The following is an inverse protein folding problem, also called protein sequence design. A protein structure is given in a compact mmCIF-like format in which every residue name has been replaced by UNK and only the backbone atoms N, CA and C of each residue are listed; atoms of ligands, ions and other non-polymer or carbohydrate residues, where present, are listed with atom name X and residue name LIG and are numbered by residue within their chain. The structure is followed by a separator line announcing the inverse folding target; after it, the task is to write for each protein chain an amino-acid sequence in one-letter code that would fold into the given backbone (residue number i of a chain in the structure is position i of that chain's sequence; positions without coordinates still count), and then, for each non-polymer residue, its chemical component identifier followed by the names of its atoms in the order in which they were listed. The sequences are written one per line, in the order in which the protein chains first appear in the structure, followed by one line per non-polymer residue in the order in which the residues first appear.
data_IF_651124323031
#
_entry.id   IF_651124323031
#
_cell.length_a   1.000
_cell.length_b   1.000
_cell.length_c   1.000
_cell.angle_alpha   90.00
_cell.angle_beta   90.00
_cell.angle_gamma   90.00
#
_symmetry.space_group_name_H-M   'P 1'
#
loop_
_entity.id
_entity.type
_entity.pdbx_description
1 polymer ?
#
# COMPACT_ATOMS: atom_id res chain seq x y z
N UNK A 1 4.67 -3.27 14.98
CA UNK A 1 5.26 -1.84 14.09
C UNK A 1 5.70 -0.71 15.10
N UNK A 2 7.02 -0.70 15.37
CA UNK A 2 7.28 0.81 16.14
C UNK A 2 6.68 2.34 15.22
N UNK A 3 5.27 2.97 16.04
CA UNK A 3 5.13 3.97 14.98
C UNK A 3 5.08 5.09 16.02
N UNK A 4 5.62 6.18 15.70
CA UNK A 4 5.73 7.38 15.86
C UNK A 4 4.25 8.35 16.85
N UNK A 5 4.72 8.41 17.62
CA UNK A 5 3.52 8.93 18.79
C UNK A 5 3.45 10.16 18.42
N UNK A 6 2.27 11.26 17.77
CA UNK A 6 2.25 12.50 17.07
C UNK A 6 1.07 13.66 18.16
N UNK A 7 1.15 14.69 18.16
CA UNK A 7 -0.03 15.70 18.87
C UNK A 7 -0.27 16.69 17.68
N UNK A 8 0.00 16.13 16.34
CA UNK A 8 0.03 17.03 15.46
C UNK A 8 -0.76 15.92 14.59
N UNK A 9 -1.61 16.74 13.54
CA UNK A 9 -2.32 15.57 11.97
C UNK A 9 -1.67 16.37 10.86
N UNK A 10 -1.90 15.25 9.83
CA UNK A 10 -2.14 16.04 8.49
C UNK A 10 -3.43 15.79 7.67
N UNK A 11 -3.77 16.88 7.23
CA UNK A 11 -4.85 16.21 6.36
C UNK A 11 -5.10 15.50 5.34
N UNK A 12 -5.39 14.60 4.96
CA UNK A 12 -5.00 13.41 4.30
C UNK A 12 -6.54 13.67 3.14
N UNK A 13 -6.11 13.77 1.56
CA UNK A 13 -6.90 13.45 0.25
C UNK A 13 -6.61 12.70 -0.58
N UNK A 14 -7.26 11.68 -0.99
CA UNK A 14 -6.99 11.02 -1.93
C UNK A 14 -7.42 11.16 -3.34
N UNK A 15 -6.80 11.39 -4.66
CA UNK A 15 -7.32 11.59 -5.47
C UNK A 15 -7.34 10.67 -7.02
N UNK A 16 -8.43 9.59 -6.98
CA UNK A 16 -8.64 9.55 -8.67
C UNK A 16 -7.95 9.83 -9.48
N UNK A 17 -6.89 9.63 -10.36
CA UNK A 17 -5.96 10.06 -11.04
C UNK A 17 -6.55 9.58 -12.45
N UNK A 18 -7.31 8.59 -12.30
CA UNK A 18 -8.10 7.50 -13.74
C UNK A 18 -8.70 8.61 -13.88
N UNK A 19 -9.05 9.70 -13.69
CA UNK A 19 -10.25 10.82 -14.07
C UNK A 19 -9.26 12.04 -14.34
N UNK A 20 -8.43 11.79 -14.43
CA UNK A 20 -7.50 13.03 -14.17
C UNK A 20 -7.03 12.63 -15.62
N UNK A 21 -7.24 13.05 -17.20
CA UNK A 21 -5.96 13.48 -18.22
C UNK A 21 -4.86 13.56 -17.89
N UNK A 22 -3.82 12.98 -17.92
CA UNK A 22 -2.43 13.66 -17.77
C UNK A 22 -1.95 13.28 -18.87
N UNK A 23 -2.10 14.26 -19.93
CA UNK A 23 -1.36 13.87 -21.11
C UNK A 23 0.54 13.26 -21.05
N UNK A 24 0.61 12.33 -21.52
CA UNK A 24 2.15 11.81 -21.70
C UNK A 24 3.04 11.71 -20.39
N UNK A 25 2.81 10.56 -19.75
CA UNK A 25 4.11 10.27 -18.70
C UNK A 25 4.92 9.76 -18.89
N UNK A 26 5.54 9.74 -19.79
CA UNK A 26 6.95 9.53 -20.11
C UNK A 26 7.92 9.59 -18.78
N UNK A 27 8.40 8.16 -18.32
CA UNK A 27 9.06 7.85 -17.45
C UNK A 27 10.48 8.08 -17.55
N UNK A 28 11.07 9.13 -17.64
CA UNK A 28 12.54 9.48 -17.90
C UNK A 28 13.12 9.80 -16.55
N UNK A 29 14.05 9.14 -16.42
CA UNK A 29 15.68 9.50 -15.32
C UNK A 29 15.39 11.00 -15.50
N UNK A 30 15.48 11.87 -14.05
CA UNK A 30 15.45 13.60 -13.99
C UNK A 30 17.04 14.07 -14.35
N UNK A 31 17.15 14.42 -15.60
CA UNK A 31 18.03 14.97 -16.09
C UNK A 31 18.60 16.34 -15.45
N UNK A 32 19.63 16.58 -15.36
CA UNK A 32 20.40 18.29 -15.12
C UNK A 32 19.73 18.95 -15.86
N UNK A 33 18.88 19.15 -16.86
CA UNK A 33 17.80 19.85 -17.43
C UNK A 33 16.63 20.38 -16.15
N UNK A 34 15.77 19.61 -16.21
CA UNK A 34 14.51 18.75 -15.51
C UNK A 34 14.57 20.26 -14.35
N UNK A 35 15.58 20.07 -13.78
CA UNK A 35 15.90 20.68 -12.42
C UNK A 35 16.69 21.96 -12.41
N UNK A 36 16.94 22.47 -13.64
CA UNK A 36 17.89 23.44 -14.00
C UNK A 36 17.18 25.03 -13.47
N UNK A 37 17.90 25.64 -12.29
CA UNK A 37 17.52 26.90 -11.95
C UNK A 37 16.68 26.59 -10.46
N UNK A 38 16.57 25.86 -9.93
CA UNK A 38 15.96 24.94 -8.81
C UNK A 38 17.21 24.87 -7.96
N UNK A 39 17.07 24.77 -6.76
CA UNK A 39 17.58 24.12 -5.73
C UNK A 39 17.30 22.68 -5.33
N UNK A 40 17.91 21.51 -5.85
CA UNK A 40 18.10 20.14 -5.40
C UNK A 40 18.42 19.98 -3.94
N UNK A 41 17.43 19.61 -3.56
CA UNK A 41 17.85 19.14 -1.69
C UNK A 41 17.36 17.56 -2.30
N UNK A 42 18.56 16.55 -1.89
CA UNK A 42 18.26 15.26 -1.59
C UNK A 42 18.29 15.49 -0.11
N UNK A 43 17.57 13.93 -0.06
CA UNK A 43 17.11 13.58 1.43
C UNK A 43 17.98 12.61 1.58
N UNK A 44 18.84 12.24 2.78
CA UNK A 44 20.11 11.58 3.15
C UNK A 44 18.91 10.29 4.76
N UNK A 45 19.23 9.24 4.16
CA UNK A 45 18.52 8.36 5.29
C UNK A 45 20.08 7.27 6.36
N UNK A 46 20.97 8.20 5.61
CA UNK A 46 21.62 7.77 6.58
C UNK A 46 22.06 8.39 7.67
N UNK A 47 22.07 10.00 7.74
CA UNK A 47 21.88 10.95 8.63
C UNK A 47 21.82 10.94 10.40
N UNK A 48 22.34 11.84 11.07
CA UNK A 48 21.55 11.82 12.37
C UNK A 48 20.25 12.20 12.53
N UNK A 49 19.56 12.72 11.86
CA UNK A 49 18.25 12.56 11.51
C UNK A 49 17.51 11.61 10.97
N UNK A 50 17.71 10.85 10.88
CA UNK A 50 16.92 9.63 10.63
C UNK A 50 16.14 8.79 11.64
N UNK A 51 15.34 8.64 11.42
CA UNK A 51 14.47 7.28 12.37
C UNK A 51 14.50 6.14 11.76
N UNK A 52 14.02 4.82 12.80
CA UNK A 52 13.37 3.88 12.11
C UNK A 52 11.81 3.62 12.60
N UNK A 53 11.08 3.74 11.57
CA UNK A 53 9.80 3.52 11.73
C UNK A 53 9.33 2.05 10.89
N UNK A 54 8.92 1.06 11.95
CA UNK A 54 9.08 -0.61 10.99
C UNK A 54 10.38 -0.59 10.45
N UNK A 55 10.60 -1.44 9.63
CA UNK A 55 11.78 -1.87 8.38
C UNK A 55 11.73 -0.18 7.74
N UNK A 56 11.10 0.75 7.81
CA UNK A 56 11.81 1.76 6.96
C UNK A 56 12.99 2.90 7.59
N UNK A 57 13.83 3.28 7.14
CA UNK A 57 14.25 4.98 7.46
C UNK A 57 13.62 5.75 6.83
N UNK A 58 13.52 6.67 7.89
CA UNK A 58 12.20 8.04 7.70
C UNK A 58 12.90 9.15 8.11
N UNK A 59 12.65 10.23 7.71
CA UNK A 59 12.55 11.22 7.76
C UNK A 59 11.19 12.42 8.50
N UNK A 60 11.24 12.66 9.36
CA UNK A 60 10.29 13.72 9.77
C UNK A 60 10.22 14.49 9.16
N UNK A 61 9.20 15.37 8.42
CA UNK A 61 9.37 16.01 7.31
C UNK A 61 8.89 17.39 7.88
N UNK A 62 7.94 17.82 8.59
CA UNK A 62 7.50 18.68 9.89
C UNK A 62 8.32 19.13 10.81
N UNK A 63 8.69 17.48 11.27
CA UNK A 63 9.16 17.76 12.68
C UNK A 63 8.89 17.73 14.29
N UNK A 64 7.23 17.69 13.14
CA UNK A 64 6.44 17.94 14.54
C UNK A 64 5.86 16.16 14.76
N UNK A 65 6.23 15.26 13.97
CA UNK A 65 5.93 13.74 14.07
C UNK A 65 4.18 13.18 13.17
N UNK A 66 3.75 14.50 12.80
CA UNK A 66 2.73 14.20 11.62
C UNK A 66 2.61 13.91 10.09
N UNK A 67 3.78 13.87 9.99
CA UNK A 67 4.37 13.25 7.95
C UNK A 67 5.99 13.20 7.95
N UNK A 68 6.40 11.59 7.87
CA UNK A 68 7.52 10.96 7.43
C UNK A 68 7.71 11.08 5.92
N UNK A 69 8.57 11.09 5.55
CA UNK A 69 9.59 10.61 4.12
C UNK A 69 9.81 9.62 4.48
N UNK A 70 9.51 7.85 3.86
CA UNK A 70 10.13 7.02 4.07
C UNK A 70 10.93 6.47 2.98
N UNK A 71 12.49 5.77 3.29
CA UNK A 71 13.06 5.30 2.16
C UNK A 71 12.41 3.80 1.30
N UNK A 72 11.73 3.89 0.57
CA UNK A 72 10.73 3.09 -0.66
C UNK A 72 12.13 2.20 -1.70
N UNK A 73 12.74 2.41 -1.62
CA UNK A 73 13.84 1.79 -2.69
C UNK A 73 13.39 0.34 -3.01
N UNK A 74 13.57 0.24 -4.48
CA UNK A 74 13.35 -1.12 -5.05
C UNK A 74 12.44 -1.09 -6.49
N UNK A 75 11.52 -0.29 -6.38
CA UNK A 75 11.12 -0.18 -7.69
C UNK A 75 11.90 0.73 -8.73
N UNK A 76 12.30 2.03 -7.85
CA UNK A 76 13.34 2.70 -8.36
C UNK A 76 14.47 2.75 -7.32
N UNK A 77 15.73 3.48 -7.58
CA UNK A 77 16.65 3.51 -6.54
C UNK A 77 16.47 4.73 -5.69
N UNK A 78 15.76 5.57 -5.78
CA UNK A 78 14.93 6.58 -4.83
C UNK A 78 13.95 6.71 -4.64
N UNK A 79 12.86 5.48 -5.14
CA UNK A 79 11.53 5.20 -4.33
C UNK A 79 11.29 5.70 -3.06
N UNK A 80 10.07 6.40 -2.74
CA UNK A 80 10.01 6.86 -1.45
C UNK A 80 8.47 6.35 -1.34
N UNK A 81 7.90 6.41 0.07
CA UNK A 81 6.71 5.91 0.49
C UNK A 81 6.53 7.17 1.83
N UNK A 82 5.57 7.15 2.02
CA UNK A 82 5.28 8.32 2.75
C UNK A 82 4.12 7.68 3.80
N UNK A 83 4.18 7.92 5.94
CA UNK A 83 3.39 8.10 6.16
C UNK A 83 2.95 8.98 7.06
N UNK A 84 1.39 9.43 7.45
CA UNK A 84 0.88 10.41 7.43
C UNK A 84 -0.20 10.19 8.53
N UNK A 85 0.28 10.76 9.76
CA UNK A 85 -0.61 11.34 11.05
C UNK A 85 -1.78 11.23 10.65
N UNK A 86 -3.19 11.08 11.10
CA UNK A 86 -4.42 11.16 10.65
C UNK A 86 -4.94 11.52 11.49
N UNK A 87 -5.01 11.20 12.95
CA UNK A 87 -5.61 10.89 14.16
C UNK A 87 -5.11 10.63 15.03
N UNK A 88 -4.96 11.64 16.29
CA UNK A 88 -4.59 11.76 17.55
C UNK A 88 -4.91 10.70 18.72
N UNK A 89 -6.07 10.68 18.62
CA UNK A 89 -6.92 9.94 19.18
C UNK A 89 -8.18 9.11 19.42
N UNK A 90 -8.10 7.83 19.03
CA UNK A 90 -6.70 6.78 18.84
C UNK A 90 -5.97 7.75 17.69
N UNK A 91 -4.56 7.05 17.87
CA UNK A 91 -3.47 7.07 16.97
C UNK A 91 -4.05 6.53 15.48
N UNK A 92 -4.02 6.90 14.18
CA UNK A 92 -4.24 6.30 13.26
C UNK A 92 -3.49 6.88 12.07
N UNK A 93 -3.17 6.09 11.25
CA UNK A 93 -1.86 6.57 9.76
C UNK A 93 -2.61 6.04 8.91
N UNK A 94 -1.91 6.72 7.94
CA UNK A 94 -2.29 6.54 6.40
C UNK A 94 -0.94 5.99 5.81
N UNK A 95 -0.70 4.79 5.34
CA UNK A 95 0.96 4.96 4.52
C UNK A 95 0.65 4.92 3.04
N UNK A 96 1.78 5.45 2.65
CA UNK A 96 1.53 5.71 1.21
C UNK A 96 2.28 4.99 0.96
N UNK A 97 2.55 3.80 -0.18
CA UNK A 97 3.41 2.86 -0.78
C UNK A 97 3.63 3.11 -2.12
N UNK A 98 2.75 4.21 -2.99
CA UNK A 98 3.06 4.44 -4.44
C UNK A 98 3.25 3.53 -5.27
N UNK A 99 4.17 3.08 -6.05
CA UNK A 99 4.16 1.91 -6.41
C UNK A 99 5.49 1.23 -5.97
N UNK A 100 5.45 0.83 -4.81
CA UNK A 100 6.61 -0.15 -3.78
C UNK A 100 5.71 -1.43 -4.17
N UNK A 101 4.25 -1.60 -4.23
CA UNK A 101 3.24 -1.91 -4.75
C UNK A 101 2.16 -1.95 -5.52
N UNK A 102 2.48 -2.75 -6.96
CA UNK A 102 1.33 -2.92 -7.64
C UNK A 102 0.03 -3.60 -7.91
N UNK A 103 -0.03 -4.05 -6.95
CA UNK A 103 -1.32 -5.30 -6.77
C UNK A 103 -1.42 -5.81 -5.13
N UNK A 104 -2.33 -5.58 -4.53
CA UNK A 104 -2.43 -5.73 -3.03
C UNK A 104 -2.06 -7.55 -2.82
N UNK A 105 -2.57 -8.38 -3.78
CA UNK A 105 -2.02 -9.42 -4.10
C UNK A 105 -0.18 -9.86 -3.92
N UNK A 106 0.09 -8.92 -4.50
CA UNK A 106 1.81 -8.69 -4.05
C UNK A 106 2.26 -8.57 -2.66
N UNK A 107 1.19 -7.94 -1.43
CA UNK A 107 1.16 -8.16 -0.52
C UNK A 107 0.44 -8.93 0.47
N UNK A 108 -0.70 -9.52 -0.22
CA UNK A 108 -1.29 -10.13 0.38
C UNK A 108 -1.81 -11.37 -0.01
N UNK A 109 -1.82 -13.04 0.61
CA UNK A 109 -1.54 -12.91 2.21
C UNK A 109 -0.21 -12.66 2.26
N UNK A 110 -0.05 -12.73 3.70
CA UNK A 110 0.82 -12.51 4.65
C UNK A 110 1.49 -13.19 5.84
N UNK A 111 2.26 -13.55 6.70
CA UNK A 111 2.57 -13.79 7.82
C UNK A 111 1.25 -13.65 8.90
N UNK A 112 0.92 -12.01 8.38
CA UNK A 112 0.30 -11.05 9.25
C UNK A 112 -0.99 -11.43 9.36
N UNK A 113 -1.31 -11.49 7.93
CA UNK A 113 -2.74 -11.78 7.47
C UNK A 113 -2.53 -12.63 6.22
N UNK A 114 -3.01 -13.95 7.03
CA UNK A 114 -3.21 -15.15 6.27
C UNK A 114 -4.35 -14.98 5.42
N UNK A 115 -4.56 -15.76 4.53
CA UNK A 115 -5.82 -16.04 3.91
C UNK A 115 -6.96 -16.66 4.79
N UNK A 116 -7.88 -16.02 5.36
CA UNK A 116 -9.30 -16.17 6.31
C UNK A 116 -9.44 -17.43 5.90
N UNK A 117 -10.29 -18.16 6.41
CA UNK A 117 -11.14 -19.56 6.28
C UNK A 117 -12.64 -18.52 5.91
N UNK A 118 -13.09 -17.59 6.49
CA UNK A 118 -14.30 -16.59 5.79
C UNK A 118 -13.54 -15.30 5.51
N UNK A 119 -14.45 -14.77 4.42
CA UNK A 119 -13.57 -13.32 3.96
C UNK A 119 -15.06 -12.47 3.81
N UNK A 120 -14.77 -11.21 4.87
CA UNK A 120 -15.93 -10.08 4.93
C UNK A 120 -15.10 -9.13 4.91
N UNK A 121 -15.80 -7.55 3.70
CA UNK A 121 -17.39 -8.17 3.05
C UNK A 121 -16.92 -9.33 1.92
N UNK A 122 -17.57 -9.66 1.27
CA UNK A 122 -17.44 -10.46 0.21
C UNK A 122 -17.31 -10.23 -1.12
N UNK A 123 -15.64 -10.94 -0.94
CA UNK A 123 -14.74 -9.98 -2.58
C UNK A 123 -15.47 -10.28 -3.76
N UNK A 124 -16.47 -10.92 -3.91
CA UNK A 124 -17.41 -11.43 -5.77
C UNK A 124 -18.78 -10.78 -5.84
N UNK A 125 -19.04 -10.86 -4.45
CA UNK A 125 -20.32 -10.06 -4.05
C UNK A 125 -20.17 -9.82 -2.88
N UNK A 126 -20.30 -7.64 -3.17
CA UNK A 126 -20.12 -7.18 -2.00
C UNK A 126 -21.50 -6.83 -1.21
N UNK A 127 -22.55 -7.07 -1.78
CA UNK A 127 -23.92 -6.96 -1.41
C UNK A 127 -24.21 -7.64 -0.26
N UNK A 128 -23.89 -9.04 -0.77
CA UNK A 128 -24.30 -10.25 0.41
C UNK A 128 -23.65 -10.18 1.85
N UNK A 129 -24.15 -9.99 2.64
CA UNK A 129 -23.55 -9.64 4.05
C UNK A 129 -23.30 -11.58 4.58
N UNK A 130 -23.11 -12.64 3.32
CA UNK A 130 -22.87 -13.85 4.00
C UNK A 130 -21.12 -14.10 3.47
N UNK A 131 -20.06 -14.24 4.36
CA UNK A 131 -19.49 -14.27 4.13
C UNK A 131 -18.63 -15.65 2.78
N UNK A 132 -17.39 -14.87 2.26
CA UNK A 132 -17.08 -15.60 1.19
C UNK A 132 -16.44 -16.51 1.83
N UNK A 133 -16.65 -18.05 1.38
CA UNK A 133 -15.58 -18.93 2.02
C UNK A 133 -13.73 -18.94 1.29
N UNK A 134 -12.82 -18.91 2.16
CA UNK A 134 -11.54 -18.39 2.03
C UNK A 134 -11.05 -19.55 0.91
N UNK A 135 -11.48 -20.86 1.52
CA UNK A 135 -11.18 -21.84 -0.10
C UNK A 135 -11.51 -21.99 -1.40
N UNK A 136 -12.36 -21.03 -1.42
CA UNK A 136 -12.43 -20.82 -3.10
C UNK A 136 -11.37 -20.10 -3.68
N UNK A 137 -10.22 -19.72 -2.76
CA UNK A 137 -9.07 -18.73 -3.33
C UNK A 137 -7.55 -20.03 -2.83
N UNK A 138 -7.86 -20.81 -2.39
CA UNK A 138 -6.80 -21.21 -1.86
C UNK A 138 -5.82 -21.82 -2.88
N UNK A 139 -6.57 -22.68 -3.70
CA UNK A 139 -5.64 -23.39 -4.91
C UNK A 139 -5.02 -22.37 -6.20
N UNK A 140 -5.80 -21.30 -6.12
CA UNK A 140 -4.63 -20.11 -6.78
C UNK A 140 -3.39 -19.59 -5.70
N UNK A 141 -3.01 -20.02 -4.78
CA UNK A 141 -1.79 -19.46 -4.06
C UNK A 141 -0.76 -20.38 -4.00
N UNK A 142 0.29 -19.79 -4.18
CA UNK A 142 1.47 -20.29 -4.16
C UNK A 142 1.69 -21.09 -3.07
N UNK A 143 2.07 -22.94 -3.75
CA UNK A 143 2.05 -24.10 -3.06
C UNK A 143 0.63 -24.54 -1.94
N UNK A 144 -0.20 -23.84 -2.09
CA UNK A 144 -1.26 -23.99 -1.42
C UNK A 144 -1.28 -22.70 -0.09
N UNK A 145 0.18 -21.95 -0.22
CA UNK A 145 0.17 -21.28 1.59
C UNK A 145 -0.22 -19.71 1.55
N UNK A 146 -1.32 -20.21 3.02
CA UNK A 146 -2.47 -19.19 2.82
C UNK A 146 -1.51 -17.80 3.80
N UNK A 147 0.19 -17.85 3.90
CA UNK A 147 0.86 -16.87 4.58
C UNK A 147 1.84 -16.13 3.54
N UNK A 148 1.90 -16.98 2.34
CA UNK A 148 2.39 -16.56 1.07
C UNK A 148 1.54 -15.38 0.23
N UNK A 149 1.70 -14.15 -0.69
CA UNK A 149 1.11 -13.81 -1.53
C UNK A 149 0.64 -14.33 -2.49
N UNK A 150 -0.29 -14.08 -3.63
CA UNK A 150 -0.54 -14.58 -4.72
C UNK A 150 0.17 -14.14 -5.64
N UNK A 151 1.02 -12.78 -5.79
CA UNK A 151 1.51 -12.51 -6.58
C UNK A 151 3.33 -12.36 -6.58
N UNK A 152 4.15 -12.99 -7.10
CA UNK A 152 5.80 -12.34 -6.45
C UNK A 152 6.43 -11.88 -8.03
N UNK A 153 7.35 -10.90 -7.19
CA UNK A 153 7.86 -10.27 -8.02
C UNK A 153 8.75 -11.34 -9.25
N UNK A 154 8.54 -11.07 -10.82
CA UNK A 154 8.71 -11.82 -11.55
C UNK A 154 10.11 -11.18 -11.86
N UNK A 155 11.26 -12.32 -12.31
CA UNK A 155 12.71 -12.80 -12.49
C UNK A 155 12.80 -13.75 -13.98
N UNK A 156 13.37 -12.83 -14.55
CA UNK A 156 13.29 -11.44 -14.92
C UNK A 156 12.46 -10.74 -15.88
N UNK A 157 12.50 -9.49 -15.29
CA UNK A 157 11.30 -8.93 -16.19
C UNK A 157 10.26 -7.91 -15.90
N UNK A 158 10.65 -7.48 -14.96
CA UNK A 158 10.56 -6.28 -14.65
C UNK A 158 11.37 -4.88 -14.19
N UNK A 159 10.72 -3.69 -14.92
CA UNK A 159 11.28 -2.61 -14.76
C UNK A 159 12.02 -1.88 -13.06
N UNK A 160 12.14 -2.81 -12.18
CA UNK A 160 13.10 -2.63 -10.95
C UNK A 160 13.88 -2.50 -11.06
N UNK A 161 14.73 -1.05 -10.11
CA UNK A 161 16.24 -1.15 -9.99
C UNK A 161 16.58 -2.43 -9.13
N UNK A 162 16.23 -2.70 -8.43
CA UNK A 162 16.63 -3.60 -7.85
C UNK A 162 15.68 -4.95 -6.93
N UNK A 163 15.56 -5.66 -7.71
CA UNK A 163 14.62 -7.03 -7.22
C UNK A 163 14.53 -7.58 -5.52
N UNK A 164 15.93 -7.67 -4.68
CA UNK A 164 15.52 -8.18 -3.47
C UNK A 164 15.50 -6.84 -2.73
N UNK A 165 15.65 -5.36 -2.86
CA UNK A 165 15.47 -4.01 -2.32
C UNK A 165 13.97 -4.27 -2.40
N UNK A 166 13.38 -4.63 -3.88
CA UNK A 166 12.05 -4.04 -3.43
C UNK A 166 10.73 -5.52 -2.52
N UNK A 167 11.29 -6.58 -2.52
CA UNK A 167 10.98 -7.65 -2.40
C UNK A 167 11.21 -7.52 -0.41
N UNK A 168 12.09 -6.61 -0.06
CA UNK A 168 12.36 -6.32 1.14
C UNK A 168 11.66 -4.91 1.63
N UNK A 169 11.03 -3.72 0.80
CA UNK A 169 10.00 -3.05 1.05
C UNK A 169 9.04 -3.71 0.60
N UNK A 170 8.60 -4.68 -0.08
CA UNK A 170 7.22 -5.07 0.10
C UNK A 170 7.27 -5.93 2.04
N UNK A 171 7.98 -6.44 2.41
CA UNK A 171 7.95 -6.84 3.61
C UNK A 171 7.52 -5.74 4.81
N UNK A 172 8.00 -4.30 4.28
CA UNK A 172 7.84 -2.87 5.42
C UNK A 172 6.48 -2.91 5.37
N UNK A 173 5.98 -3.29 3.80
CA UNK A 173 4.62 -2.52 3.50
C UNK A 173 3.27 -3.77 4.60
N UNK A 174 3.78 -4.78 4.26
CA UNK A 174 3.26 -6.11 4.91
C UNK A 174 3.18 -5.38 6.71
N UNK A 175 4.56 -5.21 6.84
CA UNK A 175 4.68 -4.72 8.63
C UNK A 175 3.52 -3.94 8.49
N UNK A 176 3.46 -2.75 8.08
CA UNK A 176 2.26 -2.08 8.14
C UNK A 176 1.00 -2.22 7.81
N UNK A 177 1.02 -3.07 7.50
CA UNK A 177 -0.34 -3.41 6.96
C UNK A 177 -0.78 -3.96 8.05
N UNK A 178 -0.05 -4.96 8.58
CA UNK A 178 -0.44 -5.76 9.78
C UNK A 178 -1.11 -5.19 11.03
N UNK A 179 -0.66 -3.67 11.43
CA UNK A 179 -1.46 -2.58 12.08
C UNK A 179 -2.78 -2.06 12.38
N UNK A 180 -3.39 -2.38 13.18
CA UNK A 180 -4.87 -2.23 12.81
C UNK A 180 -5.37 -0.43 13.04
N UNK A 181 -4.63 0.28 13.31
CA UNK A 181 -4.74 1.74 12.82
C UNK A 181 -3.87 2.19 11.71
N UNK A 182 -3.47 1.17 10.81
CA UNK A 182 -2.73 1.63 10.02
C UNK A 182 -3.01 1.52 8.42
N UNK A 183 -3.82 2.25 7.30
CA UNK A 183 -4.13 2.20 6.28
C UNK A 183 -3.14 2.37 5.42
N UNK A 184 -2.76 1.31 4.69
CA UNK A 184 -1.91 1.18 3.60
C UNK A 184 -2.42 1.42 2.35
N UNK A 185 -2.18 2.50 1.49
CA UNK A 185 -2.41 2.43 0.05
C UNK A 185 -1.70 2.85 -0.93
N UNK A 186 -1.98 1.92 -2.24
CA UNK A 186 -0.77 2.13 -2.90
C UNK A 186 -1.51 2.40 -4.13
N UNK A 187 -0.38 3.18 -5.00
CA UNK A 187 -0.60 3.86 -6.25
C UNK A 187 -1.97 3.39 -7.41
N UNK A 188 -1.78 2.00 -7.41
CA UNK A 188 -2.58 1.45 -8.60
C UNK A 188 -3.76 0.32 -7.67
N UNK A 189 -3.76 0.45 -6.68
CA UNK A 189 -5.07 -0.29 -6.30
C UNK A 189 -6.45 0.18 -6.78
N UNK A 190 -7.40 -0.12 -7.51
CA UNK A 190 -8.69 0.12 -7.99
C UNK A 190 -9.89 -0.44 -7.43
N UNK A 191 -9.10 -1.34 -6.41
CA UNK A 191 -10.38 -1.83 -5.52
C UNK A 191 -10.61 -0.82 -4.34
N UNK A 192 -10.02 -0.11 -4.05
CA UNK A 192 -10.22 1.18 -3.21
C UNK A 192 -11.38 2.09 -3.54
N UNK A 193 -11.77 2.09 -4.83
CA UNK A 193 -12.75 3.19 -5.31
C UNK A 193 -14.25 2.91 -4.68
N UNK A 194 -14.33 1.81 -4.46
CA UNK A 194 -16.05 1.56 -3.65
C UNK A 194 -15.70 1.39 -2.13
N UNK A 195 -14.96 1.89 -1.62
CA UNK A 195 -14.64 1.32 -0.49
C UNK A 195 -14.29 3.02 0.45
N UNK A 196 -13.43 3.84 -0.29
CA UNK A 196 -12.98 5.11 -0.05
C UNK A 196 -13.85 6.24 -0.44
N UNK A 197 -13.55 7.21 0.22
CA UNK A 197 -13.59 8.79 -0.92
C UNK A 197 -12.75 9.91 -0.76
N UNK A 198 -13.59 10.08 -1.96
CA UNK A 198 -11.95 10.56 -3.37
C UNK A 198 -12.09 12.10 -2.84
N UNK A 199 -10.88 13.07 -2.94
CA UNK A 199 -10.89 14.26 -2.96
C UNK A 199 -12.37 14.63 -3.32
N UNK A 200 -13.25 16.15 -3.00
CA UNK A 200 -12.57 17.08 -1.93
C UNK A 200 -12.39 16.26 -0.38
N UNK A 201 -13.03 15.08 -0.39
CA UNK A 201 -12.88 14.15 1.29
C UNK A 201 -11.99 14.06 1.71
N UNK A 202 -11.80 14.02 3.39
CA UNK A 202 -11.05 13.92 3.58
C UNK A 202 -10.93 12.21 4.24
N UNK A 203 -9.65 11.68 4.18
CA UNK A 203 -9.18 10.04 4.33
C UNK A 203 -9.10 10.51 6.28
N UNK A 204 -8.85 11.20 6.45
CA UNK A 204 -8.59 11.24 8.10
C UNK A 204 -9.34 10.10 9.09
N UNK A 205 -10.72 9.98 8.95
CA UNK A 205 -11.52 9.47 9.27
C UNK A 205 -11.68 7.73 8.79
N UNK A 206 -10.66 7.64 8.00
CA UNK A 206 -10.60 5.98 7.63
C UNK A 206 -11.18 4.98 8.71
N UNK A 207 -10.53 4.86 9.96
CA UNK A 207 -10.85 3.86 10.96
C UNK A 207 -11.79 3.77 11.11
N UNK A 208 -12.55 5.38 11.60
CA UNK A 208 -13.85 5.41 11.86
C UNK A 208 -14.99 4.70 10.85
N UNK A 209 -14.60 4.89 9.56
CA UNK A 209 -15.14 4.50 8.21
C UNK A 209 -15.01 2.87 7.74
N UNK A 210 -13.72 2.07 9.06
CA UNK A 210 -13.52 1.07 8.66
C UNK A 210 -12.75 0.47 7.02
N UNK A 211 -12.22 1.96 6.27
CA UNK A 211 -11.96 1.00 5.07
C UNK A 211 -10.93 -0.21 4.91
N UNK A 212 -10.13 0.42 5.56
CA UNK A 212 -9.01 -0.77 5.98
C UNK A 212 -8.96 -1.95 6.19
N UNK A 213 -10.19 -2.16 6.90
CA UNK A 213 -10.54 -3.98 6.70
C UNK A 213 -11.53 -3.87 5.95
N UNK A 214 -12.16 -3.09 5.34
CA UNK A 214 -13.12 -3.37 3.91
C UNK A 214 -12.57 -3.28 2.79
N UNK A 215 -11.48 -2.76 2.41
CA UNK A 215 -10.90 -2.97 1.56
C UNK A 215 -9.75 -4.17 1.42
N UNK A 216 -9.18 -4.84 2.26
CA UNK A 216 -7.98 -5.74 2.62
C UNK A 216 -8.13 -6.67 1.99
N UNK A 217 -9.25 -7.31 1.70
CA UNK A 217 -9.36 -8.54 0.29
C UNK A 217 -10.17 -8.23 -0.81
N UNK A 218 -10.42 -6.91 -1.22
CA UNK A 218 -11.58 -6.46 -1.71
C UNK A 218 -10.74 -7.21 -3.88
N UNK A 219 -9.74 -7.01 -3.64
CA UNK A 219 -8.94 -7.58 -4.77
C UNK A 219 -8.78 -8.72 -5.46
N UNK A 220 -9.54 -9.52 -4.15
CA UNK A 220 -9.92 -10.93 -5.00
C UNK A 220 -11.21 -11.26 -5.82
N UNK A 221 -11.43 -10.28 -5.77
CA UNK A 221 -12.72 -9.86 -6.81
C UNK A 221 -12.39 -10.38 -7.95
N UNK A 222 -10.82 -10.18 -8.52
CA UNK A 222 -9.86 -10.38 -9.89
C UNK A 222 -10.32 -11.49 -10.41
N UNK A 223 -9.92 -12.76 -9.03
CA UNK A 223 -10.38 -14.45 -9.66
C UNK A 223 -11.70 -14.90 -9.75
N UNK A 224 -12.72 -13.59 -9.72
CA UNK A 224 -13.67 -14.40 -10.27
C UNK A 224 -13.73 -15.01 -11.20
N UNK A 225 -13.15 -14.72 -12.22
CA UNK A 225 -13.17 -15.59 -13.74
C UNK A 225 -12.57 -17.16 -13.33
N UNK A 226 -11.85 -16.77 -12.87
CA UNK A 226 -10.49 -18.26 -12.04
C UNK A 226 -11.28 -19.12 -11.78
N UNK A 227 -12.26 -19.03 -10.41
CA UNK A 227 -13.14 -19.69 -9.96
C UNK A 227 -14.44 -20.44 -10.42
N UNK A 228 -15.01 -19.40 -11.47
CA UNK A 228 -16.14 -20.16 -12.07
C UNK A 228 -15.48 -21.39 -13.25
N UNK A 229 -14.50 -20.80 -13.81
CA UNK A 229 -14.29 -21.78 -14.25
C UNK A 229 -13.66 -23.55 -13.94
N UNK A 230 -13.10 -23.63 -12.25
CA UNK A 230 -12.93 -24.78 -11.36
C UNK A 230 -14.76 -25.07 -11.21
N UNK A 231 -15.82 -24.42 -10.86
CA UNK A 231 -16.93 -25.14 -10.65
C UNK A 231 -17.52 -25.77 -12.01
N UNK A 232 -17.57 -25.46 -12.82
CA UNK A 232 -17.98 -26.10 -14.64
C UNK A 232 -16.80 -27.33 -14.84
N UNK A 233 -15.60 -27.53 -14.03
CA UNK A 233 -14.95 -28.83 -14.31
C UNK A 233 -15.37 -29.93 -13.49
#
# INVERSE_FOLDING_TARGET
MDLPASKTTVNVRIIDTARIFVPNIFVDTPIKADYAGRELRELDFGGDNTVKIGGFDALDYFGDGSFYILDGAGHTVGHLCALATTTTSPQSYILMGADACHHSGEMRPSKWHPLPSEIQPHPLQPELSLPCPGSLFEHLLPDGNKTLPFYRIKRPGMQLSDVDIADRTLVKLQEADAESNVFVVIAHDSHLRNVIEVFPKSANDFMAKDWHHKSRWSFLSDFKSAIQKEEEQ
#
